data_IF_372857311690
#
_entry.id   IF_372857311690
#
_cell.length_a   1.000
_cell.length_b   1.000
_cell.length_c   1.000
_cell.angle_alpha   90.00
_cell.angle_beta   90.00
_cell.angle_gamma   90.00
#
_symmetry.space_group_name_H-M   'P 1'
#
loop_
_entity.id
_entity.type
_entity.pdbx_description
1 polymer ?
#
# COMPACT_ATOMS: atom_id res chain seq x y z
N UNK A 1 26.01 23.24 1.26
CA UNK A 1 25.68 22.88 -0.68
C UNK A 1 26.06 23.97 -1.36
N UNK A 2 27.25 23.33 -2.13
CA UNK A 2 27.92 24.72 -3.36
C UNK A 2 27.00 25.03 -4.21
N UNK A 3 27.42 26.34 -4.42
CA UNK A 3 26.59 27.16 -5.56
C UNK A 3 26.04 26.98 -6.67
N UNK A 4 27.30 25.70 -7.20
CA UNK A 4 27.33 24.64 -8.16
C UNK A 4 26.14 24.14 -8.53
N UNK A 5 25.21 23.53 -7.58
CA UNK A 5 24.37 22.60 -7.70
C UNK A 5 22.67 23.59 -7.99
N UNK A 6 22.72 24.98 -7.36
CA UNK A 6 21.48 25.63 -7.09
C UNK A 6 21.57 26.23 -8.57
N UNK A 7 22.46 26.77 -9.28
CA UNK A 7 22.58 27.16 -10.55
C UNK A 7 21.84 25.86 -12.24
N UNK A 8 22.27 24.49 -11.24
CA UNK A 8 21.82 23.33 -12.27
C UNK A 8 20.54 22.92 -12.46
N UNK A 9 19.62 23.66 -11.77
CA UNK A 9 18.57 23.00 -11.39
C UNK A 9 17.25 24.22 -12.30
N UNK A 10 17.99 25.48 -12.42
CA UNK A 10 17.67 26.07 -13.19
C UNK A 10 16.92 26.03 -14.43
N UNK A 11 17.82 26.05 -15.45
CA UNK A 11 18.08 25.59 -16.42
C UNK A 11 17.53 24.26 -17.77
N UNK A 12 17.53 22.74 -17.13
CA UNK A 12 16.95 22.05 -17.17
C UNK A 12 15.77 21.07 -16.28
N UNK A 13 15.21 20.48 -17.16
CA UNK A 13 13.95 19.06 -16.58
C UNK A 13 14.93 18.83 -15.34
N UNK A 14 14.01 18.82 -14.26
CA UNK A 14 14.81 17.98 -12.74
C UNK A 14 15.70 16.78 -13.12
N UNK A 15 14.41 15.99 -13.71
CA UNK A 15 15.31 14.53 -13.85
C UNK A 15 17.03 14.60 -14.98
N UNK A 16 16.71 15.69 -16.06
CA UNK A 16 17.85 15.46 -16.77
C UNK A 16 19.35 16.34 -15.71
N UNK A 17 18.66 17.17 -14.75
CA UNK A 17 19.85 17.21 -14.01
C UNK A 17 20.71 16.55 -12.99
N UNK A 18 19.14 15.81 -12.46
CA UNK A 18 19.90 14.51 -11.13
C UNK A 18 20.43 13.26 -12.37
N UNK A 19 20.17 13.10 -13.44
CA UNK A 19 20.35 12.11 -14.36
C UNK A 19 22.27 12.18 -14.71
N UNK A 20 22.48 13.57 -15.24
CA UNK A 20 23.56 14.11 -15.30
C UNK A 20 25.25 13.60 -14.50
N UNK A 21 26.30 12.92 -14.61
CA UNK A 21 26.97 13.24 -14.29
C UNK A 21 27.93 14.11 -12.84
N UNK A 22 27.76 15.19 -13.89
CA UNK A 22 27.89 16.12 -12.84
C UNK A 22 27.34 16.10 -11.12
N UNK A 23 26.06 16.37 -11.52
CA UNK A 23 25.19 16.05 -10.05
C UNK A 23 25.49 14.90 -9.62
N UNK A 24 25.85 13.48 -10.18
CA UNK A 24 25.96 12.52 -9.31
C UNK A 24 27.48 12.30 -9.03
N UNK A 25 28.29 13.21 -9.63
CA UNK A 25 29.47 13.29 -8.70
C UNK A 25 29.53 13.86 -7.83
N UNK A 26 28.91 15.41 -7.37
CA UNK A 26 28.91 15.74 -6.55
C UNK A 26 28.24 15.14 -5.20
N UNK A 27 26.87 14.24 -5.73
CA UNK A 27 26.34 13.70 -5.11
C UNK A 27 26.79 12.83 -4.18
N UNK A 28 27.89 11.75 -4.79
CA UNK A 28 28.86 10.92 -4.06
C UNK A 28 29.84 11.35 -3.08
N UNK A 29 30.65 12.28 -4.01
CA UNK A 29 31.72 13.13 -3.29
C UNK A 29 30.96 13.70 -1.84
N UNK A 30 29.59 14.39 -1.87
CA UNK A 30 29.30 14.52 -0.54
C UNK A 30 28.50 13.33 0.60
N UNK A 31 28.16 12.55 -0.57
CA UNK A 31 28.04 11.58 0.59
C UNK A 31 28.98 10.71 1.28
N UNK A 32 30.29 10.33 0.90
CA UNK A 32 31.24 9.97 1.28
C UNK A 32 32.00 11.12 2.32
N UNK A 33 31.80 12.08 2.69
CA UNK A 33 31.84 13.21 3.86
C UNK A 33 30.99 12.82 4.44
N UNK A 34 29.85 12.10 4.36
CA UNK A 34 29.02 11.99 5.12
C UNK A 34 28.85 10.96 6.67
N UNK A 35 28.85 11.35 8.18
CA UNK A 35 28.80 11.13 9.24
C UNK A 35 27.85 9.76 9.06
N UNK A 36 28.01 8.73 10.33
CA UNK A 36 27.29 7.42 10.08
C UNK A 36 26.29 8.18 11.26
N UNK A 37 25.93 9.32 11.71
CA UNK A 37 25.14 10.19 12.99
C UNK A 37 23.86 10.14 11.75
N UNK A 38 22.26 9.82 12.31
CA UNK A 38 21.71 10.31 11.58
C UNK A 38 21.08 11.41 11.31
N UNK A 39 21.26 12.31 12.40
CA UNK A 39 21.13 13.80 12.19
C UNK A 39 21.97 14.49 10.91
N UNK A 40 22.94 13.77 10.49
CA UNK A 40 24.00 14.15 9.34
C UNK A 40 23.41 13.68 8.22
N UNK A 41 22.89 12.62 7.99
CA UNK A 41 21.96 11.78 7.16
C UNK A 41 20.59 12.65 6.78
N UNK A 42 19.93 12.58 8.03
CA UNK A 42 19.06 13.29 7.68
C UNK A 42 18.92 15.12 6.98
N UNK A 43 19.83 15.16 7.46
CA UNK A 43 20.01 16.81 7.09
C UNK A 43 20.59 16.62 5.08
N UNK A 44 21.59 15.72 5.01
CA UNK A 44 21.83 15.17 3.71
C UNK A 44 20.58 15.15 3.14
N UNK A 45 19.54 14.55 3.12
CA UNK A 45 18.35 13.84 2.28
C UNK A 45 17.50 15.48 2.39
N UNK A 46 17.73 15.94 3.55
CA UNK A 46 16.45 17.22 3.32
C UNK A 46 16.76 18.31 2.33
N UNK A 47 18.33 18.20 2.51
CA UNK A 47 18.80 19.35 1.47
C UNK A 47 18.66 19.50 -0.01
N UNK A 48 18.49 17.98 -0.28
CA UNK A 48 18.29 17.44 -1.70
C UNK A 48 17.25 18.82 -2.23
N UNK A 49 17.60 19.50 -3.19
CA UNK A 49 16.72 20.72 -3.87
C UNK A 49 15.81 19.81 -4.57
N UNK A 50 14.75 19.10 -4.19
CA UNK A 50 13.37 18.94 -5.08
C UNK A 50 12.57 20.03 -4.38
N UNK A 51 12.99 21.23 -5.20
CA UNK A 51 12.19 22.90 -4.89
C UNK A 51 11.04 21.92 -6.12
N UNK A 52 10.37 20.94 -5.46
CA UNK A 52 8.94 21.05 -6.98
C UNK A 52 8.16 21.41 -6.18
N UNK A 53 7.77 22.85 -6.66
CA UNK A 53 6.08 23.10 -6.63
C UNK A 53 5.26 21.66 -6.85
N UNK A 54 4.32 21.81 -5.42
CA UNK A 54 3.53 20.39 -5.84
C UNK A 54 2.96 19.79 -6.82
N UNK A 55 3.16 19.99 -7.72
CA UNK A 55 3.00 19.71 -9.30
C UNK A 55 3.44 18.78 -9.75
N UNK A 56 4.57 18.22 -9.54
CA UNK A 56 5.24 17.10 -9.83
C UNK A 56 5.79 15.64 -9.26
N UNK A 57 4.55 14.96 -8.84
CA UNK A 57 5.16 14.14 -7.64
C UNK A 57 5.48 12.98 -8.23
N UNK A 58 5.35 12.72 -9.50
CA UNK A 58 5.91 11.47 -9.98
C UNK A 58 7.32 11.88 -10.11
N UNK A 59 7.55 12.51 -10.77
CA UNK A 59 8.91 13.28 -10.93
C UNK A 59 9.75 13.21 -9.98
N UNK A 60 9.31 13.43 -8.67
CA UNK A 60 9.73 13.61 -7.27
C UNK A 60 9.98 12.16 -6.43
N UNK A 61 9.07 11.29 -6.99
CA UNK A 61 9.38 9.75 -6.36
C UNK A 61 10.50 8.87 -6.99
N UNK A 62 10.39 9.68 -8.73
CA UNK A 62 11.75 8.59 -9.61
C UNK A 62 12.88 9.27 -8.85
N UNK A 63 12.32 10.25 -9.10
CA UNK A 63 14.41 11.74 -8.55
C UNK A 63 14.65 10.62 -6.96
N UNK A 64 13.79 10.44 -6.18
CA UNK A 64 14.74 9.80 -4.58
C UNK A 64 14.84 8.36 -5.23
N UNK A 65 13.97 7.97 -5.91
CA UNK A 65 14.29 6.03 -6.27
C UNK A 65 16.03 6.27 -6.94
N UNK A 66 15.84 7.20 -7.75
CA UNK A 66 16.87 7.14 -8.56
C UNK A 66 18.67 7.40 -7.67
N UNK A 67 18.35 8.70 -6.94
CA UNK A 67 18.92 9.64 -5.69
C UNK A 67 19.65 7.71 -5.36
N UNK A 68 18.65 7.57 -4.38
CA UNK A 68 18.73 5.92 -2.95
C UNK A 68 19.60 5.02 -3.80
N UNK A 69 18.87 4.86 -4.91
CA UNK A 69 20.08 3.90 -5.98
C UNK A 69 21.74 4.03 -6.74
N UNK A 70 21.73 5.26 -6.88
CA UNK A 70 22.87 5.44 -7.17
C UNK A 70 23.80 5.62 -5.95
N UNK A 71 23.24 6.18 -4.89
CA UNK A 71 24.24 6.00 -3.77
C UNK A 71 24.72 4.09 -3.21
N UNK A 72 22.96 3.68 -3.29
CA UNK A 72 23.62 2.25 -2.66
C UNK A 72 24.92 1.86 -3.88
N UNK A 73 24.35 2.21 -5.05
CA UNK A 73 25.49 1.65 -6.07
C UNK A 73 27.34 2.12 -6.20
N UNK A 74 27.10 3.54 -5.22
CA UNK A 74 28.32 4.05 -5.33
C UNK A 74 29.10 2.53 -3.76
N UNK A 75 28.56 3.37 -3.24
CA UNK A 75 29.13 2.48 -1.89
C UNK A 75 27.76 1.74 -0.74
N UNK A 76 27.40 0.54 -1.07
CA UNK A 76 26.74 -0.54 -0.57
C UNK A 76 27.29 -0.51 1.23
N UNK A 77 28.31 -0.30 1.17
CA UNK A 77 28.45 -0.83 2.61
C UNK A 77 27.99 0.06 3.40
N UNK A 78 28.32 1.49 3.08
CA UNK A 78 28.03 2.67 3.64
C UNK A 78 25.81 3.20 3.78
N UNK A 79 25.87 2.68 2.87
CA UNK A 79 24.56 2.74 2.57
C UNK A 79 23.64 1.80 3.58
N UNK A 80 24.13 1.21 3.75
CA UNK A 80 23.41 0.28 4.81
C UNK A 80 23.73 0.68 6.11
N UNK A 81 24.82 1.60 6.58
CA UNK A 81 25.03 1.98 8.22
C UNK A 81 24.13 3.41 8.02
N UNK A 82 24.30 4.43 6.95
CA UNK A 82 23.60 5.62 7.07
C UNK A 82 21.92 5.25 7.63
N UNK A 83 21.16 6.09 8.18
CA UNK A 83 20.06 6.49 8.30
C UNK A 83 19.41 6.62 7.11
N UNK A 84 18.03 6.34 6.57
CA UNK A 84 17.75 6.64 5.46
C UNK A 84 16.05 6.45 5.55
N UNK A 85 15.51 7.10 6.76
CA UNK A 85 13.89 7.08 7.24
C UNK A 85 13.25 8.50 6.50
N UNK A 86 14.06 9.22 6.53
CA UNK A 86 13.89 10.30 5.46
C UNK A 86 13.74 10.38 4.50
N UNK A 87 14.28 10.30 3.65
CA UNK A 87 13.94 9.72 2.02
C UNK A 87 12.95 9.10 1.79
N UNK A 88 13.00 7.90 2.73
CA UNK A 88 11.76 6.55 2.19
C UNK A 88 10.29 7.37 2.95
N UNK A 89 10.29 8.08 4.17
CA UNK A 89 8.91 8.52 4.33
C UNK A 89 8.48 9.78 3.43
N UNK A 90 9.28 10.50 2.81
CA UNK A 90 9.20 11.40 1.53
C UNK A 90 8.28 10.49 0.15
N UNK A 91 9.16 9.49 -0.04
CA UNK A 91 8.73 8.66 -1.16
C UNK A 91 7.29 8.10 -0.71
N UNK A 92 7.40 7.66 0.15
CA UNK A 92 5.77 7.15 1.02
C UNK A 92 4.75 7.78 0.81
N UNK A 93 4.87 9.47 1.61
CA UNK A 93 3.71 10.05 1.13
C UNK A 93 3.88 10.60 -0.21
N UNK A 94 4.51 11.19 -0.87
CA UNK A 94 4.25 11.25 -2.57
C UNK A 94 3.57 10.36 -3.46
N UNK A 95 3.94 9.05 -2.83
CA UNK A 95 3.53 7.79 -3.71
C UNK A 95 2.06 7.65 -3.31
N UNK A 96 1.42 7.70 -1.91
CA UNK A 96 0.25 7.80 -1.67
C UNK A 96 -0.72 9.26 -1.75
N UNK A 97 0.06 10.37 -1.90
CA UNK A 97 -0.96 11.41 -2.78
C UNK A 97 -1.15 10.88 -4.67
N UNK A 98 -0.09 10.16 -4.93
CA UNK A 98 -0.76 9.83 -6.47
C UNK A 98 -1.52 8.65 -6.49
N UNK A 99 -2.05 7.93 -5.39
CA UNK A 99 -2.88 7.21 -4.95
C UNK A 99 -2.09 5.62 -5.24
N UNK A 100 -0.67 5.80 -5.67
CA UNK A 100 -0.01 4.33 -5.53
C UNK A 100 -0.10 3.95 -3.88
N UNK A 101 -0.75 3.18 -3.52
CA UNK A 101 -0.56 2.80 -2.17
C UNK A 101 0.08 1.59 -2.35
N UNK A 102 -0.06 0.89 -2.83
CA UNK A 102 1.56 -0.40 -2.69
C UNK A 102 2.99 0.37 -2.26
N UNK A 103 3.35 1.18 -3.02
CA UNK A 103 4.35 2.05 -2.76
C UNK A 103 4.59 2.79 -2.16
N UNK A 104 3.40 3.32 -1.51
CA UNK A 104 3.27 4.14 -0.32
C UNK A 104 3.90 3.46 1.14
N UNK A 105 2.64 2.39 1.20
CA UNK A 105 3.08 1.67 2.57
C UNK A 105 4.33 0.94 2.67
N UNK A 106 4.71 0.65 1.16
CA UNK A 106 6.31 0.11 1.43
C UNK A 106 7.46 1.08 2.00
N UNK A 107 7.14 1.75 1.71
CA UNK A 107 8.55 3.07 1.54
C UNK A 107 8.03 3.52 2.81
N UNK A 108 6.78 3.66 3.46
CA UNK A 108 6.06 4.06 4.98
C UNK A 108 6.84 2.66 5.58
N UNK A 109 7.28 1.56 5.83
CA UNK A 109 7.08 0.68 6.82
C UNK A 109 8.60 0.93 6.68
N UNK A 110 9.47 0.90 5.28
CA UNK A 110 11.01 0.84 5.19
C UNK A 110 10.99 2.09 6.08
N UNK A 111 10.76 3.24 6.09
CA UNK A 111 10.87 4.11 6.90
C UNK A 111 11.06 4.41 8.72
N UNK A 112 10.17 3.14 8.87
CA UNK A 112 9.43 3.09 10.38
C UNK A 112 10.48 1.73 10.61
N UNK A 113 11.54 0.77 9.59
CA UNK A 113 12.25 -0.27 10.05
C UNK A 113 13.61 0.74 10.18
N UNK A 114 13.91 1.35 9.44
CA UNK A 114 14.98 2.70 9.18
C UNK A 114 14.73 3.32 10.94
N UNK A 115 13.98 4.03 11.35
CA UNK A 115 13.49 4.69 12.16
C UNK A 115 13.69 4.24 13.58
N UNK A 116 13.52 3.00 13.56
CA UNK A 116 13.70 1.76 14.95
C UNK A 116 15.20 1.51 15.27
N UNK A 117 15.89 1.32 13.92
CA UNK A 117 17.20 0.81 13.90
C UNK A 117 17.98 2.34 14.17
N UNK A 118 17.73 3.11 13.96
CA UNK A 118 18.90 4.38 14.40
C UNK A 118 18.50 5.06 15.76
N UNK A 119 17.02 5.24 15.65
CA UNK A 119 16.45 6.11 17.10
C UNK A 119 15.44 4.88 18.00
N UNK A 120 15.96 4.06 18.11
CA UNK A 120 15.13 2.75 19.17
C UNK A 120 14.15 3.50 20.17
N UNK A 121 14.51 4.47 20.56
CA UNK A 121 14.06 4.92 22.16
C UNK A 121 13.24 6.25 21.03
N UNK A 122 13.60 6.89 19.84
CA UNK A 122 12.35 8.05 19.91
C UNK A 122 11.24 7.62 19.64
N UNK A 123 10.18 8.06 20.27
CA UNK A 123 8.82 7.59 20.15
C UNK A 123 7.94 7.84 19.25
N UNK A 124 8.12 9.25 18.63
CA UNK A 124 7.42 9.85 17.23
C UNK A 124 8.34 10.54 16.40
N UNK A 125 8.55 8.95 15.81
CA UNK A 125 8.92 9.65 14.43
C UNK A 125 7.69 9.68 13.37
N UNK A 126 8.21 10.85 12.26
CA UNK A 126 6.94 10.78 11.27
C UNK A 126 6.09 9.69 10.89
N UNK A 127 6.96 8.53 10.04
CA UNK A 127 6.52 7.22 9.81
C UNK A 127 6.25 6.39 10.97
N UNK A 128 5.99 6.57 12.01
CA UNK A 128 5.54 5.95 13.26
C UNK A 128 4.01 6.87 13.67
N UNK A 129 3.63 8.25 13.71
CA UNK A 129 2.54 8.71 13.11
C UNK A 129 1.59 8.30 12.29
N UNK A 130 2.51 7.86 11.11
CA UNK A 130 1.44 7.72 10.00
C UNK A 130 0.97 6.45 10.56
N UNK A 131 1.87 4.92 10.86
CA UNK A 131 1.35 4.26 11.03
C UNK A 131 0.43 4.02 12.21
N UNK A 132 0.91 4.60 13.37
CA UNK A 132 -0.64 5.43 14.87
C UNK A 132 -1.28 5.93 14.05
N UNK A 133 -1.49 6.52 12.72
CA UNK A 133 -2.51 6.95 12.80
C UNK A 133 -2.83 8.47 13.49
N UNK A 134 -1.80 8.65 14.11
CA UNK A 134 -1.42 10.22 15.03
C UNK A 134 -1.50 11.67 14.30
N UNK A 135 -2.97 12.10 14.57
CA UNK A 135 -2.76 13.29 13.71
C UNK A 135 -2.46 14.43 14.88
N UNK A 136 -1.43 14.51 15.54
CA UNK A 136 -1.48 15.64 16.96
C UNK A 136 -0.47 16.23 16.48
N UNK A 137 0.54 16.21 15.76
CA UNK A 137 1.78 16.92 15.50
C UNK A 137 1.69 17.23 13.54
N UNK A 138 1.27 18.95 13.74
CA UNK A 138 1.26 19.56 13.40
C UNK A 138 2.21 19.93 11.56
N UNK A 139 3.42 19.49 12.27
CA UNK A 139 4.54 19.55 11.46
C UNK A 139 4.58 18.27 10.55
N UNK A 140 3.63 17.13 10.67
CA UNK A 140 3.99 16.20 10.08
C UNK A 140 3.53 16.26 8.13
N UNK A 141 4.38 15.75 7.32
CA UNK A 141 4.42 15.98 6.09
C UNK A 141 2.75 15.34 5.58
N UNK A 142 2.81 13.91 6.24
CA UNK A 142 1.44 13.41 6.17
C UNK A 142 0.31 13.94 7.08
N UNK A 143 0.43 14.49 7.38
CA UNK A 143 -0.96 14.76 8.44
C UNK A 143 -1.97 14.59 7.36
N UNK A 144 -2.60 15.24 6.63
CA UNK A 144 -4.06 15.33 6.07
C UNK A 144 -3.96 13.89 5.74
N UNK A 145 -2.95 13.71 5.00
CA UNK A 145 -3.35 11.97 4.59
C UNK A 145 -3.75 10.87 5.96
N UNK A 146 -3.02 11.12 7.07
CA UNK A 146 -3.09 10.35 8.61
C UNK A 146 -4.59 10.80 8.69
N UNK A 147 -5.33 12.05 8.37
CA UNK A 147 -6.84 12.52 9.08
C UNK A 147 -7.59 11.44 8.13
N UNK A 148 -7.25 11.77 6.48
CA UNK A 148 -8.21 10.64 5.56
C UNK A 148 -8.55 9.33 5.83
N UNK A 149 -6.95 8.81 6.10
CA UNK A 149 -6.71 7.70 6.22
C UNK A 149 -7.57 6.84 7.93
N UNK A 150 -7.47 7.72 8.98
CA UNK A 150 -8.35 7.79 10.15
C UNK A 150 -9.59 7.67 9.85
N UNK A 151 -10.42 8.43 8.95
CA UNK A 151 -11.31 8.72 9.16
C UNK A 151 -11.81 7.45 7.79
N UNK A 152 -11.28 6.94 6.63
CA UNK A 152 -11.91 5.99 5.93
C UNK A 152 -11.76 4.41 6.86
N UNK A 153 -10.78 4.16 7.86
CA UNK A 153 -10.55 2.89 8.52
C UNK A 153 -11.78 3.36 9.56
N UNK A 154 -12.19 3.94 10.39
CA UNK A 154 -13.34 4.44 11.26
C UNK A 154 -14.23 4.41 10.73
N UNK A 155 -14.96 4.36 9.49
CA UNK A 155 -15.92 4.96 9.15
C UNK A 155 -16.32 3.42 8.65
N UNK A 156 -15.09 2.42 8.11
CA UNK A 156 -15.26 1.08 7.96
C UNK A 156 -15.76 0.32 8.72
N UNK A 157 -15.10 0.22 9.76
CA UNK A 157 -14.97 -0.12 11.12
C UNK A 157 -16.61 -0.11 11.64
N UNK A 158 -17.31 0.98 11.78
CA UNK A 158 -18.21 1.41 12.43
C UNK A 158 -19.66 0.61 11.31
N UNK A 159 -19.17 0.75 9.85
CA UNK A 159 -19.99 -0.24 8.76
C UNK A 159 -20.19 -1.35 9.22
N UNK A 160 -18.98 -1.89 9.83
CA UNK A 160 -18.68 -3.86 10.00
C UNK A 160 -19.73 -3.84 11.68
N UNK A 161 -19.44 -2.76 11.99
CA UNK A 161 -20.30 -3.10 13.40
C UNK A 161 -21.50 -2.93 13.53
N UNK A 162 -22.13 -1.55 12.94
CA UNK A 162 -23.76 -1.76 12.84
C UNK A 162 -24.44 -2.78 11.94
N UNK A 163 -23.19 -4.06 11.42
CA UNK A 163 -23.74 -4.69 10.39
C UNK A 163 -23.94 -6.24 11.40
N UNK A 164 -23.46 -5.87 12.59
CA UNK A 164 -23.27 -6.89 13.70
C UNK A 164 -21.84 -7.66 13.30
N UNK A 165 -21.30 -7.31 12.65
CA UNK A 165 -19.61 -7.61 12.86
C UNK A 165 -18.51 -7.57 13.67
N UNK A 166 -17.74 -8.73 13.57
CA UNK A 166 -16.63 -8.08 14.54
C UNK A 166 -15.39 -7.08 13.91
N UNK A 167 -15.72 -6.38 14.78
CA UNK A 167 -14.93 -4.90 14.74
C UNK A 167 -13.41 -5.13 15.37
N UNK A 168 -12.83 -4.30 14.32
CA UNK A 168 -11.26 -4.03 15.26
C UNK A 168 -11.32 -2.51 15.37
N UNK A 169 -10.33 -1.74 16.51
CA UNK A 169 -9.99 -0.29 16.21
C UNK A 169 -8.52 -0.34 15.27
N UNK A 170 -8.74 0.84 14.80
CA UNK A 170 -7.30 1.67 14.28
C UNK A 170 -6.12 1.04 14.78
N UNK A 171 -5.99 1.00 16.03
CA UNK A 171 -4.92 0.81 17.61
C UNK A 171 -5.04 -1.01 17.26
N UNK A 172 -5.95 -1.44 17.01
CA UNK A 172 -5.29 -2.75 16.44
C UNK A 172 -4.39 -3.16 15.87
N UNK A 173 -4.46 -2.62 14.22
CA UNK A 173 -3.60 -2.69 13.50
C UNK A 173 -2.82 -1.56 13.76
N UNK A 174 -2.44 -1.11 14.10
CA UNK A 174 -1.27 -0.43 14.91
C UNK A 174 -0.12 -0.99 15.91
N UNK A 175 -0.84 -1.42 16.96
CA UNK A 175 -0.14 -2.47 17.21
C UNK A 175 0.66 -3.47 16.67
N UNK A 176 0.00 -3.76 15.35
CA UNK A 176 0.43 -4.97 14.85
C UNK A 176 2.08 -4.91 13.98
N UNK A 177 1.59 -3.46 12.99
CA UNK A 177 2.93 -2.99 12.28
C UNK A 177 3.86 -2.52 13.37
N UNK A 178 3.69 -1.77 14.48
CA UNK A 178 4.59 -1.14 15.32
C UNK A 178 5.37 -2.39 16.30
N UNK A 179 4.39 -2.93 16.50
CA UNK A 179 5.30 -3.39 17.87
C UNK A 179 5.84 -5.04 17.54
N UNK A 180 5.42 -5.17 16.21
CA UNK A 180 5.32 -6.71 15.65
C UNK A 180 7.12 -7.14 15.31
N UNK A 181 6.71 -8.66 16.30
CA UNK A 181 8.25 -9.29 16.19
C UNK A 181 9.17 -9.55 14.43
N UNK A 182 8.13 -9.66 13.77
CA UNK A 182 8.99 -10.25 12.96
C UNK A 182 8.09 -9.75 11.46
N UNK A 183 8.45 -10.03 10.44
CA UNK A 183 8.31 -8.94 9.13
C UNK A 183 7.40 -9.66 8.32
N UNK A 184 6.84 -10.94 8.41
CA UNK A 184 5.99 -11.72 7.97
C UNK A 184 4.40 -10.88 8.01
N UNK A 185 4.18 -10.93 9.88
CA UNK A 185 3.28 -10.45 10.35
C UNK A 185 3.15 -8.82 10.03
N UNK A 186 4.20 -7.65 9.75
CA UNK A 186 4.45 -6.86 9.29
C UNK A 186 3.56 -6.47 7.69
N UNK A 187 3.60 -7.59 6.60
CA UNK A 187 3.78 -7.96 5.37
C UNK A 187 1.91 -8.43 5.25
N UNK A 188 1.05 -8.94 6.28
CA UNK A 188 -0.01 -9.17 6.38
C UNK A 188 -0.93 -7.56 6.77
N UNK A 189 -0.38 -6.93 7.54
CA UNK A 189 -0.87 -5.84 8.08
C UNK A 189 -0.93 -5.29 7.38
N UNK A 190 0.47 -4.76 6.21
CA UNK A 190 0.46 -3.70 5.17
C UNK A 190 -0.20 -3.89 4.37
N UNK A 191 -0.68 -5.66 3.79
CA UNK A 191 -0.87 -5.58 2.60
C UNK A 191 -2.74 -5.46 2.87
N UNK A 192 -3.13 -5.29 4.31
CA UNK A 192 -4.40 -5.22 4.84
C UNK A 192 -4.77 -4.17 4.31
N UNK A 193 -3.66 -2.67 5.07
CA UNK A 193 -3.57 -1.43 4.72
C UNK A 193 -3.71 -0.88 3.75
N UNK A 194 -2.76 -1.67 2.51
CA UNK A 194 -3.11 -1.18 1.05
C UNK A 194 -4.68 -1.50 0.54
N UNK A 195 -5.06 -2.98 0.69
CA UNK A 195 -6.22 -3.12 0.77
C UNK A 195 -7.47 -2.48 1.09
N UNK A 196 -7.15 -1.57 1.98
CA UNK A 196 -8.39 -0.47 2.45
C UNK A 196 -8.38 0.51 1.60
N UNK A 197 -6.81 1.20 1.79
CA UNK A 197 -6.70 2.18 0.92
C UNK A 197 -7.19 2.76 -0.49
N UNK A 198 -6.54 1.39 -1.28
CA UNK A 198 -7.29 0.80 -2.69
C UNK A 198 -9.01 1.08 -2.88
N UNK A 199 -9.59 0.96 -1.77
CA UNK A 199 -11.45 1.14 -1.80
C UNK A 199 -11.82 1.64 -2.60
N UNK A 200 -11.93 2.80 -2.15
CA UNK A 200 -12.17 4.07 -2.36
C UNK A 200 -12.21 4.18 -4.04
N UNK A 201 -10.87 4.27 -4.19
CA UNK A 201 -10.58 4.27 -5.99
C UNK A 201 -11.00 2.72 -7.17
N UNK A 202 -11.10 1.92 -6.41
CA UNK A 202 -11.58 0.48 -7.17
C UNK A 202 -12.91 0.79 -7.41
N UNK A 203 -13.61 1.44 -5.74
CA UNK A 203 -15.10 1.86 -6.15
C UNK A 203 -15.49 2.67 -7.72
N UNK A 204 -14.29 4.01 -7.20
CA UNK A 204 -15.09 4.71 -8.07
C UNK A 204 -14.71 4.59 -9.64
N UNK A 205 -13.41 3.75 -9.77
CA UNK A 205 -13.24 2.72 -11.40
C UNK A 205 -14.69 1.78 -11.46
N UNK A 206 -14.75 1.04 -10.82
CA UNK A 206 -16.02 0.37 -11.19
C UNK A 206 -17.13 1.62 -11.34
N UNK A 207 -17.68 2.19 -10.46
CA UNK A 207 -18.92 3.43 -10.77
C UNK A 207 -18.26 3.88 -12.61
N UNK A 208 -17.44 4.76 -12.53
CA UNK A 208 -17.09 5.10 -13.78
C UNK A 208 -17.29 4.20 -15.19
N UNK A 209 -16.81 2.59 -15.13
CA UNK A 209 -17.10 1.87 -15.92
C UNK A 209 -18.07 1.18 -16.90
N UNK A 210 -18.80 1.26 -17.73
CA UNK A 210 -19.80 0.82 -18.24
C UNK A 210 -19.39 -0.45 -17.90
N UNK A 211 -20.84 -0.83 -17.72
CA UNK A 211 -21.09 -2.84 -17.58
C UNK A 211 -20.56 -3.77 -18.68
N UNK A 212 -20.25 -2.85 -19.83
CA UNK A 212 -19.65 -3.55 -21.17
C UNK A 212 -18.77 -3.05 -21.95
N UNK A 213 -17.95 -2.13 -21.53
CA UNK A 213 -16.50 -1.66 -22.06
C UNK A 213 -15.48 -1.80 -20.66
N UNK A 214 -14.20 -2.04 -21.68
CA UNK A 214 -13.04 -2.50 -20.49
C UNK A 214 -12.98 -3.53 -19.64
N UNK A 215 -11.67 -3.41 -19.08
CA UNK A 215 -11.26 -4.80 -17.91
C UNK A 215 -11.59 -4.51 -16.80
N UNK A 216 -11.52 -5.60 -16.02
CA UNK A 216 -12.07 -5.81 -14.74
C UNK A 216 -10.87 -5.63 -13.62
N UNK A 217 -9.93 -6.17 -14.52
CA UNK A 217 -8.14 -6.34 -13.11
C UNK A 217 -8.47 -6.08 -12.53
N UNK A 218 -8.37 -4.58 -12.43
CA UNK A 218 -7.99 -3.72 -11.24
C UNK A 218 -9.16 -4.29 -9.99
N UNK A 219 -10.49 -4.52 -10.35
CA UNK A 219 -10.95 -4.73 -9.18
C UNK A 219 -11.35 -6.65 -9.18
N UNK A 220 -10.56 -7.23 -9.79
CA UNK A 220 -10.47 -9.05 -9.50
C UNK A 220 -9.53 -8.86 -9.31
N UNK A 221 -8.10 -8.00 -9.21
CA UNK A 221 -6.67 -8.38 -8.44
C UNK A 221 -7.37 -7.64 -7.08
N UNK A 222 -7.84 -7.07 -6.53
CA UNK A 222 -8.15 -6.10 -5.25
C UNK A 222 -9.02 -6.73 -4.86
N UNK A 223 -10.15 -8.05 -5.10
CA UNK A 223 -11.21 -8.76 -4.64
C UNK A 223 -10.39 -9.83 -4.36
N UNK A 224 -9.41 -10.61 -5.45
CA UNK A 224 -8.79 -11.59 -4.58
C UNK A 224 -7.56 -11.22 -3.75
N UNK A 225 -6.85 -10.07 -3.88
CA UNK A 225 -5.82 -9.65 -2.51
C UNK A 225 -6.67 -9.78 -1.32
N UNK A 226 -7.99 -9.01 -1.05
CA UNK A 226 -9.25 -9.28 0.14
C UNK A 226 -9.58 -10.71 0.42
N UNK A 227 -9.60 -11.62 -0.52
CA UNK A 227 -9.76 -13.17 -0.17
C UNK A 227 -8.56 -13.59 0.67
N UNK A 228 -7.49 -13.50 -0.10
CA UNK A 228 -6.42 -14.09 0.60
C UNK A 228 -6.02 -13.39 1.52
N UNK A 229 -5.97 -12.86 2.17
CA UNK A 229 -6.11 -11.57 3.19
C UNK A 229 -7.31 -12.15 4.28
N UNK A 230 -8.44 -12.20 4.11
CA UNK A 230 -9.45 -12.81 4.85
C UNK A 230 -9.40 -13.92 4.85
N UNK A 231 -8.80 -15.47 4.49
CA UNK A 231 -9.04 -16.36 4.34
C UNK A 231 -8.03 -16.83 5.44
N UNK A 232 -6.51 -16.34 4.86
CA UNK A 232 -5.60 -16.46 5.83
C UNK A 232 -5.38 -15.97 7.40
N UNK A 233 -6.29 -14.94 7.67
CA UNK A 233 -6.88 -14.02 8.89
C UNK A 233 -7.76 -15.11 9.64
N UNK A 234 -8.89 -16.01 9.18
CA UNK A 234 -9.40 -16.83 9.48
C UNK A 234 -8.55 -17.96 9.63
N UNK A 235 -7.83 -18.36 8.87
CA UNK A 235 -6.67 -19.83 9.33
C UNK A 235 -6.05 -19.26 10.41
N UNK A 236 -5.31 -18.70 10.55
CA UNK A 236 -4.14 -18.58 11.27
C UNK A 236 -4.19 -17.45 12.62
N UNK A 237 -5.54 -16.74 12.84
CA UNK A 237 -5.91 -16.08 13.84
C UNK A 237 -6.33 -16.77 15.12
N UNK A 238 -5.81 -16.78 16.17
CA UNK A 238 -6.65 -17.56 17.42
C UNK A 238 -8.47 -17.51 17.23
N UNK A 239 -8.59 -15.96 17.24
CA UNK A 239 -10.16 -15.83 17.04
C UNK A 239 -10.85 -16.47 15.85
N UNK A 240 -9.78 -16.09 13.94
CA UNK A 240 -10.42 -16.97 13.50
C UNK A 240 -10.39 -18.19 13.44
N UNK A 241 -9.72 -18.96 14.52
CA UNK A 241 -10.00 -20.17 14.63
C UNK A 241 -10.97 -21.25 15.28
N UNK A 242 -11.77 -20.02 15.57
CA UNK A 242 -12.53 -20.67 16.41
C UNK A 242 -14.14 -19.91 15.93
N UNK A 243 -13.69 -19.39 14.80
CA UNK A 243 -15.68 -18.99 13.75
C UNK A 243 -15.35 -20.46 13.07
N UNK A 244 -16.36 -21.01 12.72
CA UNK A 244 -16.98 -21.77 12.04
C UNK A 244 -17.00 -21.70 10.47
N UNK A 245 -17.06 -21.01 9.96
CA UNK A 245 -17.48 -20.25 8.75
C UNK A 245 -15.64 -20.05 8.48
N UNK A 246 -14.96 -20.74 7.27
CA UNK A 246 -13.69 -20.84 7.38
C UNK A 246 -13.29 -20.51 5.61
N UNK A 247 -14.20 -20.23 4.92
CA UNK A 247 -13.88 -19.61 3.67
C UNK A 247 -15.11 -18.57 2.97
N UNK A 248 -14.16 -17.68 1.96
CA UNK A 248 -14.94 -16.63 1.83
C UNK A 248 -16.33 -17.09 1.12
N UNK A 249 -16.49 -18.11 0.23
CA UNK A 249 -17.59 -19.09 -0.16
C UNK A 249 -18.75 -19.60 0.82
N UNK A 250 -18.69 -20.16 2.04
CA UNK A 250 -19.35 -19.84 3.34
C UNK A 250 -19.94 -18.80 3.62
N UNK A 251 -19.54 -17.54 3.27
CA UNK A 251 -20.38 -16.11 3.81
C UNK A 251 -20.85 -15.72 2.42
N UNK A 252 -20.96 -15.92 1.60
CA UNK A 252 -21.23 -15.87 0.03
C UNK A 252 -22.75 -16.45 0.10
N UNK A 253 -22.55 -17.43 0.94
CA UNK A 253 -23.44 -18.49 0.23
C UNK A 253 -25.07 -17.84 1.56
N UNK A 254 -24.97 -17.06 2.84
CA UNK A 254 -25.42 -16.75 3.24
C UNK A 254 -26.40 -15.39 3.04
N UNK A 255 -27.64 -14.95 2.81
CA UNK A 255 -28.42 -14.59 2.53
C UNK A 255 -28.08 -12.93 3.56
N UNK A 256 -28.18 -12.87 4.65
CA UNK A 256 -28.17 -12.07 5.47
C UNK A 256 -27.26 -11.50 5.46
N UNK A 257 -25.59 -11.87 4.65
CA UNK A 257 -24.84 -11.35 4.33
C UNK A 257 -24.56 -10.52 3.06
N UNK A 258 -25.27 -11.37 2.06
CA UNK A 258 -25.02 -11.05 0.79
C UNK A 258 -25.76 -9.80 0.83
N UNK A 259 -27.23 -9.55 0.96
CA UNK A 259 -27.95 -8.64 1.48
C UNK A 259 -27.63 -7.08 1.99
N UNK A 260 -26.66 -7.60 2.62
CA UNK A 260 -26.27 -6.27 3.46
C UNK A 260 -24.66 -5.85 3.15
N UNK A 261 -24.16 -6.79 1.95
CA UNK A 261 -23.07 -6.47 0.90
C UNK A 261 -23.53 -5.96 -0.57
N UNK A 262 -25.22 -5.52 -0.63
CA UNK A 262 -25.70 -5.13 -1.45
C UNK A 262 -25.72 -5.73 -2.79
N UNK A 263 -25.78 -7.52 -2.64
CA UNK A 263 -25.22 -8.15 -3.69
C UNK A 263 -27.42 -8.32 -3.75
N UNK A 264 -27.78 -8.26 -5.07
CA UNK A 264 -29.31 -8.74 -4.96
C UNK A 264 -29.20 -10.18 -5.29
N UNK A 265 -28.56 -11.27 -5.47
CA UNK A 265 -28.96 -12.15 -4.88
C UNK A 265 -27.83 -13.16 -4.54
N UNK A 266 -27.49 -14.70 -4.34
CA UNK A 266 -26.57 -15.46 -3.98
C UNK A 266 -25.62 -15.37 -4.97
N UNK A 267 -24.59 -15.94 -4.57
CA UNK A 267 -23.38 -16.40 -5.96
C UNK A 267 -23.32 -17.37 -5.48
N UNK A 268 -23.88 -18.28 -7.02
CA UNK A 268 -23.21 -19.60 -7.37
C UNK A 268 -21.83 -19.40 -7.36
N UNK A 269 -21.12 -20.41 -6.74
CA UNK A 269 -19.67 -20.41 -6.64
C UNK A 269 -19.39 -20.85 -8.18
N UNK A 270 -17.94 -20.65 -8.80
CA UNK A 270 -17.31 -21.57 -9.07
C UNK A 270 -16.34 -22.59 -9.16
N UNK A 271 -16.69 -23.56 -9.22
CA UNK A 271 -15.75 -24.64 -9.35
C UNK A 271 -15.61 -25.14 -9.97
N UNK A 272 -14.43 -24.44 -11.40
CA UNK A 272 -13.65 -25.28 -12.88
C UNK A 272 -12.83 -26.15 -12.30
N UNK A 273 -12.72 -26.85 -13.15
CA UNK A 273 -11.73 -27.80 -13.14
C UNK A 273 -10.02 -27.12 -13.97
N UNK A 274 -10.29 -26.45 -14.85
CA UNK A 274 -9.21 -25.53 -15.76
C UNK A 274 -9.22 -24.07 -15.99
N UNK A 275 -8.29 -23.52 -16.52
CA UNK A 275 -8.50 -22.53 -16.99
C UNK A 275 -9.60 -22.14 -18.18
N UNK A 276 -10.00 -22.80 -19.06
CA UNK A 276 -10.50 -23.07 -20.00
C UNK A 276 -11.82 -23.33 -19.62
N UNK A 277 -12.45 -24.28 -18.51
CA UNK A 277 -13.26 -24.42 -18.10
C UNK A 277 -14.11 -22.84 -17.53
N UNK A 278 -13.05 -22.09 -16.68
CA UNK A 278 -13.46 -21.02 -16.11
C UNK A 278 -13.97 -19.97 -17.12
N UNK A 279 -12.68 -19.71 -18.48
CA UNK A 279 -13.71 -18.61 -19.59
C UNK A 279 -14.72 -19.53 -19.95
N UNK A 280 -14.64 -20.42 -20.03
CA UNK A 280 -16.40 -20.75 -21.09
C UNK A 280 -17.36 -20.67 -19.78
N UNK A 281 -17.12 -20.63 -18.76
CA UNK A 281 -18.28 -20.18 -17.27
C UNK A 281 -18.46 -18.64 -17.44
N UNK A 282 -17.33 -18.42 -17.51
CA UNK A 282 -17.63 -16.31 -17.99
C UNK A 282 -18.53 -16.29 -18.76
N UNK A 283 -17.96 -16.57 -20.29
CA UNK A 283 -18.89 -16.42 -21.33
C UNK A 283 -20.27 -16.69 -20.82
N UNK A 284 -20.85 -17.69 -20.44
CA UNK A 284 -21.72 -18.02 -20.03
C UNK A 284 -22.63 -16.98 -18.79
N UNK A 285 -22.11 -16.76 -18.05
CA UNK A 285 -22.38 -15.76 -17.37
C UNK A 285 -22.93 -14.29 -17.99
N UNK A 286 -21.91 -14.04 -18.56
CA UNK A 286 -21.95 -12.50 -19.43
C UNK A 286 -22.94 -12.78 -20.14
N UNK A 287 -23.09 -13.69 -21.06
CA UNK A 287 -24.56 -13.91 -22.02
C UNK A 287 -25.83 -13.82 -21.44
N UNK A 288 -25.75 -14.14 -19.78
CA UNK A 288 -27.18 -14.37 -19.08
C UNK A 288 -27.60 -12.80 -18.94
N UNK A 289 -26.89 -11.54 -18.94
CA UNK A 289 -27.16 -10.15 -18.75
C UNK A 289 -26.55 -9.88 -17.11
N UNK A 290 -25.94 -10.98 -16.66
CA UNK A 290 -25.43 -10.52 -15.28
C UNK A 290 -24.74 -8.86 -14.90
N UNK A 291 -24.94 -8.49 -13.55
CA UNK A 291 -24.67 -7.27 -13.60
C UNK A 291 -22.99 -7.62 -13.36
N UNK A 292 -22.54 -6.09 -13.90
CA UNK A 292 -20.62 -6.43 -13.89
C UNK A 292 -20.08 -6.92 -12.96
N UNK A 293 -20.61 -6.07 -11.26
CA UNK A 293 -20.16 -6.66 -10.03
C UNK A 293 -20.17 -8.06 -10.18
N UNK A 294 -21.55 -9.07 -10.44
CA UNK A 294 -21.40 -10.12 -10.25
C UNK A 294 -20.62 -10.66 -11.27
N UNK A 295 -20.13 -11.11 -12.25
CA UNK A 295 -19.53 -11.19 -12.99
C UNK A 295 -18.10 -11.25 -12.23
N UNK A 296 -17.65 -10.32 -11.56
CA UNK A 296 -16.51 -10.02 -11.17
C UNK A 296 -16.22 -10.99 -10.13
N UNK A 297 -17.20 -11.24 -9.03
CA UNK A 297 -17.28 -11.74 -7.65
C UNK A 297 -17.12 -13.16 -8.04
N UNK A 298 -17.84 -14.00 -8.92
CA UNK A 298 -17.91 -15.17 -9.50
C UNK A 298 -16.73 -15.80 -10.19
N UNK A 299 -16.41 -14.72 -10.95
CA UNK A 299 -14.43 -14.91 -11.97
C UNK A 299 -13.85 -14.86 -10.61
N UNK A 300 -13.64 -14.18 -9.46
CA UNK A 300 -12.72 -14.17 -8.23
C UNK A 300 -13.07 -15.53 -7.73
N UNK A 301 -14.37 -15.92 -7.27
CA UNK A 301 -14.23 -17.01 -6.44
C UNK A 301 -13.89 -18.41 -7.52
N UNK A 302 -14.29 -18.12 -8.83
CA UNK A 302 -13.39 -19.40 -10.25
C UNK A 302 -12.13 -19.50 -9.86
N UNK A 303 -11.36 -18.41 -9.72
CA UNK A 303 -10.05 -17.94 -9.94
C UNK A 303 -9.26 -18.39 -8.59
N UNK A 304 -9.53 -18.28 -7.82
CA UNK A 304 -9.16 -18.35 -6.22
C UNK A 304 -9.33 -19.93 -6.12
N UNK A 305 -10.43 -20.64 -6.40
CA UNK A 305 -10.55 -22.40 -6.37
C UNK A 305 -9.89 -22.56 -6.90
N UNK A 306 -9.47 -22.30 -8.08
CA UNK A 306 -8.41 -23.31 -9.09
C UNK A 306 -6.75 -22.94 -8.29
N UNK A 307 -6.86 -21.80 -7.97
CA UNK A 307 -5.60 -21.84 -7.61
C UNK A 307 -5.30 -22.19 -6.40
N UNK A 308 -6.22 -22.21 -5.19
CA UNK A 308 -6.06 -23.35 -4.42
C UNK A 308 -6.37 -25.13 -4.01
N UNK A 309 -6.07 -25.32 -5.57
CA UNK A 309 -6.51 -26.73 -5.77
C UNK A 309 -5.30 -26.80 -6.55
N UNK A 310 -4.27 -26.07 -7.36
CA UNK A 310 -3.11 -26.22 -8.04
C UNK A 310 -1.73 -25.89 -7.07
N UNK A 311 -1.70 -25.43 -6.02
CA UNK A 311 -0.92 -24.88 -5.10
C UNK A 311 -1.10 -25.82 -4.03
N UNK A 312 -1.60 -26.64 -3.48
CA UNK A 312 -1.64 -27.59 -2.73
C UNK A 312 -1.11 -29.11 -2.74
#
# INVERSE_FOLDING_TARGET
>A
MNESVKILLESKSLFQTIMSETYKSVLRKDFDKLSEKPEDADEFFRIIPINLSNEYFLSYIMAYEYILNTLYNHDPKKFHTIHKGTPFYFLGTQSFIIGDFERAVFYMDVALSEDKRSYPFLKNTPAKLFFALDSTDPNQLALDIVKRIKELIESLFEKVKASGGPYLKHRDIVNILIDSPTSEIRTIATSYLTFLFEYETRKSQLILSPEKVGTGEPFLLHLIKGVIIFESLLANSERGKQIKRKRLGDYLKDDTITSKLGLDCKQDGLHPESYEVLILKVLEIKSSGAKYSHQCIRVTWGVRNLLTHTIG
#
